data_IF_542295655655
#
_entry.id   IF_542295655655
#
_cell.length_a   1.000
_cell.length_b   1.000
_cell.length_c   1.000
_cell.angle_alpha   90.00
_cell.angle_beta   90.00
_cell.angle_gamma   90.00
#
_symmetry.space_group_name_H-M   'P 1'
#
loop_
_entity.id
_entity.type
_entity.pdbx_description
1 polymer ?
#
# COMPACT_ATOMS: atom_id res chain seq x y z
N UNK A 1 -20.30 1.58 12.94
CA UNK A 1 -18.90 1.95 13.10
C UNK A 1 -18.40 2.89 11.89
N UNK A 2 -17.35 3.93 11.98
CA UNK A 2 -17.03 4.58 11.38
C UNK A 2 -15.48 4.23 11.17
N UNK A 3 -14.99 3.77 10.34
CA UNK A 3 -13.48 3.43 9.70
C UNK A 3 -12.53 4.68 9.91
N UNK A 4 -12.67 5.63 9.69
CA UNK A 4 -12.29 7.34 9.59
C UNK A 4 -12.50 8.15 9.70
N UNK A 5 -12.49 9.65 10.52
CA UNK A 5 -12.74 10.28 10.64
C UNK A 5 -12.91 11.46 9.38
N UNK A 6 -11.90 11.73 8.92
CA UNK A 6 -12.22 12.03 7.83
C UNK A 6 -12.21 11.35 6.10
N UNK A 7 -13.01 11.62 5.36
CA UNK A 7 -12.44 10.79 4.14
C UNK A 7 -11.35 10.95 3.40
N UNK A 8 -10.83 12.19 3.67
CA UNK A 8 -9.75 12.29 2.72
C UNK A 8 -7.90 11.44 3.30
N UNK A 9 -8.86 10.80 4.63
CA UNK A 9 -7.29 10.15 5.55
C UNK A 9 -7.75 8.74 5.11
N UNK A 10 -8.54 8.34 3.83
CA UNK A 10 -8.91 7.05 3.53
C UNK A 10 -7.85 7.14 2.12
N UNK A 11 -7.06 5.92 2.03
CA UNK A 11 -6.27 5.37 1.38
C UNK A 11 -6.53 4.31 -0.07
N UNK A 12 -7.95 3.71 0.23
CA UNK A 12 -8.58 3.23 -0.28
C UNK A 12 -8.07 1.64 -0.57
N UNK A 13 -7.44 1.24 0.14
CA UNK A 13 -6.61 0.16 0.40
C UNK A 13 -6.82 -1.25 -0.06
N UNK A 14 -8.65 -1.11 0.87
CA UNK A 14 -9.04 -2.60 0.81
C UNK A 14 -8.72 -3.14 1.87
N UNK A 15 -7.62 -2.83 2.94
CA UNK A 15 -7.67 -3.94 3.97
C UNK A 15 -8.72 -4.45 4.85
N UNK A 16 -9.37 -3.27 4.97
CA UNK A 16 -10.49 -3.03 5.81
C UNK A 16 -11.66 -4.16 5.51
N UNK A 17 -12.05 -4.41 4.25
CA UNK A 17 -13.13 -4.71 3.29
C UNK A 17 -12.22 -6.54 3.66
N UNK A 18 -10.66 -7.10 3.32
CA UNK A 18 -10.10 -7.62 3.48
C UNK A 18 -10.19 -8.76 4.60
N UNK A 19 -10.59 -7.82 5.86
CA UNK A 19 -10.07 -8.41 6.85
C UNK A 19 -11.48 -8.75 7.67
N UNK A 20 -12.73 -8.79 6.92
CA UNK A 20 -14.09 -8.43 7.11
C UNK A 20 -14.55 -10.16 7.22
N UNK A 21 -14.51 -11.09 8.56
CA UNK A 21 -14.79 -11.92 8.42
C UNK A 21 -16.05 -12.74 8.02
N UNK A 22 -17.35 -11.30 8.11
CA UNK A 22 -18.87 -10.87 7.82
C UNK A 22 -18.83 -10.79 6.34
N UNK A 23 -17.86 -10.56 5.65
CA UNK A 23 -17.76 -10.13 4.19
C UNK A 23 -19.05 -9.24 4.16
N UNK A 24 -19.07 -7.98 5.50
CA UNK A 24 -19.80 -6.66 5.27
C UNK A 24 -19.01 -5.71 5.01
N UNK A 25 -18.81 -5.66 4.29
CA UNK A 25 -17.44 -4.40 3.91
C UNK A 25 -17.22 -4.34 2.50
N UNK A 26 -17.65 -3.40 1.63
CA UNK A 26 -17.33 -3.47 0.06
C UNK A 26 -16.74 -2.27 -0.13
N UNK A 27 -16.11 -2.12 -1.57
CA UNK A 27 -15.44 -1.24 -1.80
C UNK A 27 -16.67 -0.15 -3.23
N UNK A 28 -16.43 1.46 -2.60
CA UNK A 28 -17.70 1.89 -3.56
C UNK A 28 -16.36 3.14 -4.23
N UNK A 29 -16.83 3.40 -5.60
CA UNK A 29 -16.01 4.81 -5.87
C UNK A 29 -17.06 5.94 -5.51
N UNK A 30 -16.30 7.06 -5.35
CA UNK A 30 -17.20 8.13 -5.05
C UNK A 30 -17.52 8.95 -7.05
N UNK A 31 -17.95 9.92 -6.75
CA UNK A 31 -18.35 10.64 -7.92
C UNK A 31 -16.93 11.39 -8.85
N UNK A 32 -15.61 11.03 -7.60
CA UNK A 32 -14.37 11.60 -8.68
C UNK A 32 -13.74 9.88 -9.42
N UNK A 33 -14.19 8.68 -8.86
CA UNK A 33 -13.80 7.54 -8.76
C UNK A 33 -12.81 6.85 -8.16
N UNK A 34 -12.64 7.45 -6.90
CA UNK A 34 -11.74 6.84 -5.52
C UNK A 34 -12.84 5.69 -5.24
N UNK A 35 -12.07 4.74 -4.60
CA UNK A 35 -12.39 3.61 -3.84
C UNK A 35 -12.74 3.67 -2.45
N UNK A 36 -14.05 3.96 -1.85
CA UNK A 36 -14.30 4.09 -0.48
C UNK A 36 -14.77 2.79 0.33
N UNK A 37 -14.33 2.41 1.60
CA UNK A 37 -15.18 1.23 1.84
C UNK A 37 -16.64 1.67 2.80
N UNK A 38 -17.92 1.09 2.23
CA UNK A 38 -18.77 1.28 2.89
C UNK A 38 -19.48 -0.32 3.40
N UNK A 39 -20.12 0.19 5.33
CA UNK A 39 -20.34 -0.82 5.68
C UNK A 39 -21.62 -1.16 5.99
N UNK A 40 -22.04 -2.74 5.70
CA UNK A 40 -23.24 -3.29 5.55
C UNK A 40 -23.47 -3.44 6.95
N UNK A 41 -24.53 -2.79 7.79
CA UNK A 41 -24.92 -2.20 9.09
C UNK A 41 -25.65 -3.96 9.27
N UNK A 42 -26.68 -4.23 8.13
CA UNK A 42 -26.99 -5.70 9.05
C UNK A 42 -25.96 -7.14 9.02
N UNK A 43 -25.20 -7.10 8.10
CA UNK A 43 -23.97 -8.09 8.10
C UNK A 43 -22.82 -7.39 8.95
N UNK A 44 -22.90 -6.42 9.97
CA UNK A 44 -21.57 -5.99 10.57
C UNK A 44 -21.92 -6.56 12.06
N UNK A 45 -20.91 -7.45 12.64
CA UNK A 45 -21.02 -7.53 14.05
C UNK A 45 -20.21 -6.78 14.80
N UNK A 46 -19.55 -5.96 14.76
CA UNK A 46 -18.64 -4.93 15.35
C UNK A 46 -17.98 -5.60 16.19
N UNK A 47 -16.71 -6.11 15.43
CA UNK A 47 -15.99 -6.97 16.06
C UNK A 47 -14.78 -6.35 16.03
N UNK A 48 -14.36 -4.57 15.33
CA UNK A 48 -13.25 -4.32 15.19
C UNK A 48 -12.26 -4.68 14.37
N UNK A 49 -12.55 -5.65 13.61
CA UNK A 49 -10.89 -6.09 13.08
C UNK A 49 -10.93 -5.38 11.54
N UNK A 50 -11.84 -4.91 11.23
CA UNK A 50 -11.32 -3.66 10.10
C UNK A 50 -10.97 -2.35 10.74
N UNK A 51 -11.22 -2.01 12.04
CA UNK A 51 -10.42 -1.16 12.60
C UNK A 51 -8.62 -1.23 12.62
N UNK A 52 -8.46 -2.75 13.31
CA UNK A 52 -7.31 -3.04 13.59
C UNK A 52 -6.24 -3.33 12.41
N UNK A 53 -7.33 -3.66 11.31
CA UNK A 53 -6.39 -3.85 9.76
C UNK A 53 -6.02 -2.47 9.28
N UNK A 54 -6.60 -1.36 9.91
CA UNK A 54 -6.50 -0.04 8.71
C UNK A 54 -5.03 0.57 9.58
N UNK A 55 -4.62 0.56 8.22
CA UNK A 55 -3.45 1.85 8.45
C UNK A 55 -3.82 3.40 9.22
N UNK A 56 -4.52 3.81 8.82
CA UNK A 56 -5.38 5.07 9.58
C UNK A 56 -5.12 4.73 11.07
N UNK A 57 -4.40 6.31 11.86
CA UNK A 57 -4.10 5.73 13.61
C UNK A 57 -2.85 4.81 14.05
N UNK A 58 -2.15 3.84 12.76
CA UNK A 58 -1.22 3.44 13.23
C UNK A 58 0.03 4.47 12.85
N UNK A 59 -0.19 5.55 12.79
CA UNK A 59 1.45 6.22 12.62
C UNK A 59 2.05 5.59 13.52
N UNK A 60 3.13 4.96 13.21
CA UNK A 60 4.20 4.26 13.64
C UNK A 60 5.02 5.51 14.33
N UNK A 61 5.35 5.71 15.27
CA UNK A 61 6.29 6.93 16.46
C UNK A 61 8.02 6.52 15.58
N UNK A 62 7.76 5.50 14.68
CA UNK A 62 9.40 5.00 14.00
C UNK A 62 9.70 6.49 13.10
N UNK A 63 9.37 7.49 13.40
CA UNK A 63 9.93 8.32 12.57
C UNK A 63 11.38 8.88 12.91
N UNK A 64 12.08 8.38 11.86
CA UNK A 64 13.52 8.97 12.04
C UNK A 64 13.80 9.99 12.08
N UNK A 65 14.30 10.82 13.47
CA UNK A 65 14.10 12.07 13.88
C UNK A 65 15.16 12.77 12.75
N UNK A 66 16.40 11.97 12.59
CA UNK A 66 17.68 11.89 11.64
C UNK A 66 17.24 11.89 10.03
N UNK A 67 17.63 12.95 9.50
CA UNK A 67 16.91 12.47 8.03
C UNK A 67 18.07 11.82 7.37
N UNK A 68 17.58 10.86 6.34
CA UNK A 68 18.48 9.62 5.99
C UNK A 68 19.07 10.91 4.87
N UNK A 69 20.34 10.10 4.07
CA UNK A 69 20.92 10.41 3.26
C UNK A 69 20.49 10.31 1.83
N UNK A 70 20.20 11.59 1.41
CA UNK A 70 19.51 11.12 -0.09
C UNK A 70 20.62 11.33 -1.23
N UNK A 71 20.30 9.93 -2.22
CA UNK A 71 21.06 10.18 -2.99
C UNK A 71 20.60 10.31 -4.47
N UNK A 72 21.34 11.00 -5.34
CA UNK A 72 20.67 11.07 -6.88
C UNK A 72 21.52 9.84 -7.30
N UNK A 73 20.81 8.60 -7.73
CA UNK A 73 21.81 7.64 -8.86
C UNK A 73 21.24 6.95 -9.77
N UNK A 74 21.73 6.78 -11.02
CA UNK A 74 21.59 5.82 -12.20
C UNK A 74 22.27 5.25 -12.69
N UNK A 75 21.52 3.93 -13.22
CA UNK A 75 22.19 2.98 -13.95
C UNK A 75 23.02 2.84 -14.63
N UNK A 76 23.72 2.64 -15.61
CA UNK A 76 24.54 2.52 -16.89
C UNK A 76 23.20 2.15 -18.09
N UNK A 77 23.52 3.42 -18.96
CA UNK A 77 22.85 3.83 -20.14
C UNK A 77 21.95 2.08 -20.99
N UNK A 78 23.25 1.38 -21.19
CA UNK A 78 22.74 -0.09 -21.30
C UNK A 78 21.52 -0.75 -20.53
N UNK A 79 21.39 -0.60 -18.87
CA UNK A 79 21.14 -0.97 -18.38
C UNK A 79 19.26 -0.15 -18.42
N UNK A 80 19.57 1.14 -17.98
CA UNK A 80 18.46 1.95 -18.52
C UNK A 80 17.95 2.06 -19.56
N UNK A 81 18.27 1.79 -20.63
CA UNK A 81 17.19 1.57 -22.72
C UNK A 81 16.26 0.06 -21.56
N UNK A 82 16.11 -0.09 -21.16
CA UNK A 82 15.72 -1.69 -21.11
C UNK A 82 14.89 -1.77 -19.12
N UNK A 83 15.01 -0.60 -18.32
CA UNK A 83 14.58 -0.37 -16.75
C UNK A 83 13.61 0.87 -17.34
N UNK A 84 12.75 0.78 -15.89
CA UNK A 84 12.48 1.71 -15.53
C UNK A 84 12.73 2.70 -15.30
N UNK A 85 12.49 3.99 -15.28
CA UNK A 85 13.54 5.17 -14.79
C UNK A 85 15.08 5.37 -14.64
N UNK A 86 15.63 5.38 -14.12
CA UNK A 86 17.13 5.58 -13.43
C UNK A 86 17.75 3.77 -13.19
N UNK A 87 16.69 2.66 -13.53
CA UNK A 87 17.29 1.50 -13.28
C UNK A 87 18.08 1.36 -12.08
N UNK A 88 17.80 1.87 -11.20
CA UNK A 88 18.13 1.71 -9.82
C UNK A 88 17.53 0.27 -8.98
N UNK A 89 16.15 0.23 -9.66
CA UNK A 89 15.08 -1.03 -9.18
C UNK A 89 16.02 -1.82 -9.91
N UNK A 90 16.49 -2.38 -10.99
CA UNK A 90 17.26 -3.44 -11.44
C UNK A 90 18.45 -3.80 -11.18
N UNK A 91 19.09 -2.78 -10.44
CA UNK A 91 20.23 -3.00 -9.63
C UNK A 91 20.26 -3.87 -8.37
N UNK A 92 19.09 -3.30 -7.27
CA UNK A 92 18.45 -4.12 -5.97
C UNK A 92 18.34 -5.41 -6.37
N UNK A 93 17.44 -5.62 -7.32
CA UNK A 93 16.56 -6.72 -7.73
C UNK A 93 17.83 -7.99 -8.37
N UNK A 94 19.15 -7.61 -9.07
CA UNK A 94 19.90 -8.62 -9.45
C UNK A 94 20.55 -8.98 -8.13
N UNK A 95 21.20 -7.84 -6.98
CA UNK A 95 21.81 -7.99 -6.29
C UNK A 95 20.73 -8.98 -5.14
N UNK A 96 19.48 -8.45 -5.02
CA UNK A 96 18.94 -9.35 -3.88
C UNK A 96 18.78 -10.93 -4.59
N UNK A 97 18.50 -11.08 -6.15
CA UNK A 97 18.33 -12.51 -6.41
C UNK A 97 19.83 -13.47 -6.43
N UNK A 98 21.15 -12.47 -6.72
CA UNK A 98 22.26 -12.93 -6.49
C UNK A 98 22.60 -13.41 -5.05
N UNK A 99 21.86 -12.84 -4.10
CA UNK A 99 21.64 -13.36 -2.47
C UNK A 99 20.90 -13.92 -2.72
N UNK A 100 20.13 -15.03 -2.95
CA UNK A 100 19.28 -15.79 -2.78
C UNK A 100 17.97 -15.36 -2.61
N UNK A 101 17.27 -14.36 -2.62
CA UNK A 101 16.20 -13.88 -2.18
C UNK A 101 15.05 -13.88 -3.32
N UNK A 102 14.27 -13.85 -3.09
CA UNK A 102 13.02 -14.49 -4.18
C UNK A 102 12.28 -12.92 -4.36
N UNK A 103 11.91 -12.40 -5.47
CA UNK A 103 11.04 -11.29 -5.58
C UNK A 103 10.23 -11.58 -6.09
N UNK A 104 8.90 -10.73 -6.45
CA UNK A 104 7.45 -10.71 -6.92
C UNK A 104 7.24 -9.56 -7.54
N UNK A 105 7.44 -9.14 -9.19
CA UNK A 105 6.90 -7.82 -9.48
C UNK A 105 5.60 -8.44 -10.46
N UNK A 106 4.49 -7.62 -9.93
CA UNK A 106 3.47 -7.58 -11.31
C UNK A 106 3.96 -6.20 -11.87
N UNK A 107 4.11 -6.61 -13.60
CA UNK A 107 4.05 -5.15 -14.37
C UNK A 107 3.06 -5.28 -14.87
N UNK A 108 1.87 -4.07 -14.35
CA UNK A 108 1.07 -3.60 -15.20
C UNK A 108 1.15 -3.20 -16.20
N UNK A 109 0.86 -3.85 -17.43
CA UNK A 109 0.76 -3.49 -18.93
C UNK A 109 -0.47 -2.31 -19.33
#
# INVERSE_FOLDING_TARGET
MQLYEKKEDCYGCGACMNACPKEAIHMEADSQGFLYPVIDTAKCVDCGLCKQSCQIGKVSSAQNEEPLNCFGVKNCDRIRAVSSSGGVFTALLDKFIIGGGVSSCRRSL
#
